data_IF_101093835084
#
_entry.id   IF_101093835084
#
_cell.length_a   1.000
_cell.length_b   1.000
_cell.length_c   1.000
_cell.angle_alpha   90.00
_cell.angle_beta   90.00
_cell.angle_gamma   90.00
#
_symmetry.space_group_name_H-M   'P 1'
#
loop_
_entity.id
_entity.type
_entity.pdbx_description
1 polymer ?
#
# COMPACT_ATOMS: atom_id res chain seq x y z
N UNK A 1 -28.10 8.30 63.54
CA UNK A 1 -27.55 6.72 62.50
C UNK A 1 -27.27 7.29 60.99
N UNK A 2 -26.62 7.90 61.46
CA UNK A 2 -25.85 8.67 59.76
C UNK A 2 -24.30 7.79 59.36
N UNK A 3 -23.71 7.22 60.87
CA UNK A 3 -22.25 7.13 61.04
C UNK A 3 -21.59 6.47 60.72
N UNK A 4 -22.55 4.76 60.34
CA UNK A 4 -22.29 3.49 59.21
C UNK A 4 -22.60 3.70 57.99
N UNK A 5 -23.07 4.58 57.29
CA UNK A 5 -23.48 4.72 56.02
C UNK A 5 -21.96 5.84 55.43
N UNK A 6 -21.48 6.49 56.33
CA UNK A 6 -20.39 7.36 55.93
C UNK A 6 -19.27 6.00 56.15
N UNK A 7 -19.26 5.89 57.13
CA UNK A 7 -18.25 4.52 57.40
C UNK A 7 -17.90 3.44 56.22
N UNK A 8 -19.04 3.30 54.90
CA UNK A 8 -19.50 2.01 53.89
C UNK A 8 -19.11 2.72 53.18
N UNK A 9 -19.08 4.12 52.69
CA UNK A 9 -18.88 4.86 52.07
C UNK A 9 -17.66 5.02 51.57
N UNK A 10 -17.18 5.73 52.69
CA UNK A 10 -15.30 5.61 53.10
C UNK A 10 -14.80 4.26 52.30
N UNK A 11 -14.88 3.03 53.11
CA UNK A 11 -14.27 1.66 52.51
C UNK A 11 -15.01 1.56 51.08
N UNK A 12 -15.53 1.72 50.48
CA UNK A 12 -16.82 1.92 48.95
C UNK A 12 -15.73 2.85 48.12
N UNK A 13 -15.03 3.81 48.95
CA UNK A 13 -14.38 4.70 47.30
C UNK A 13 -12.69 4.44 48.31
N UNK A 14 -12.35 3.36 48.78
CA UNK A 14 -10.81 3.52 49.05
C UNK A 14 -11.06 1.82 48.45
N UNK A 15 -11.68 1.12 48.55
CA UNK A 15 -11.52 -0.10 47.43
C UNK A 15 -11.21 0.42 46.33
N UNK A 16 -12.42 1.24 45.64
CA UNK A 16 -12.74 1.60 44.60
C UNK A 16 -11.01 2.47 44.01
N UNK A 17 -10.82 3.01 44.57
CA UNK A 17 -9.34 3.76 44.99
C UNK A 17 -8.05 2.65 44.56
N UNK A 18 -7.80 1.40 45.41
CA UNK A 18 -7.22 0.26 45.72
C UNK A 18 -7.15 -0.18 44.31
N UNK A 19 -8.36 0.02 43.56
CA UNK A 19 -8.69 -1.29 42.09
C UNK A 19 -7.96 -0.60 41.28
N UNK A 20 -8.22 1.15 41.62
CA UNK A 20 -8.08 2.06 40.08
C UNK A 20 -6.20 1.77 40.31
N UNK A 21 -6.45 2.11 41.26
CA UNK A 21 -4.57 2.26 41.40
C UNK A 21 -3.54 0.54 40.85
N UNK A 22 -4.05 -0.11 41.07
CA UNK A 22 -3.45 -1.77 40.42
C UNK A 22 -4.15 -1.95 39.26
N UNK A 23 -5.18 -1.43 38.39
CA UNK A 23 -6.03 -0.96 37.12
C UNK A 23 -4.65 0.05 36.17
N UNK A 24 -4.36 1.10 36.72
CA UNK A 24 -3.51 1.95 36.20
C UNK A 24 -2.76 1.66 35.22
N UNK A 25 -1.42 0.55 35.88
CA UNK A 25 -0.32 0.50 35.18
C UNK A 25 -1.11 -0.87 33.78
N UNK A 26 -1.86 -1.52 33.93
CA UNK A 26 -2.47 -2.01 33.06
C UNK A 26 -2.98 -1.42 31.78
N UNK A 27 -4.14 -0.64 32.29
CA UNK A 27 -4.36 0.16 30.79
C UNK A 27 -3.57 0.96 30.74
N UNK A 28 -2.79 2.01 31.21
CA UNK A 28 -1.27 2.20 30.68
C UNK A 28 -0.58 1.78 29.35
N UNK A 29 -0.06 0.41 29.93
CA UNK A 29 0.28 -0.83 28.86
C UNK A 29 -0.42 -1.43 28.19
N UNK A 30 -1.64 -1.30 28.09
CA UNK A 30 -2.36 -1.55 26.89
C UNK A 30 -2.64 -0.41 25.57
N UNK A 31 -2.53 0.91 26.49
CA UNK A 31 -2.30 1.93 25.30
C UNK A 31 -1.02 2.26 25.04
N UNK A 32 -0.05 1.72 25.53
CA UNK A 32 1.21 1.43 24.97
C UNK A 32 1.35 0.69 24.17
N UNK A 33 0.52 -0.52 23.92
CA UNK A 33 0.83 -1.63 23.12
C UNK A 33 0.09 -1.12 21.96
N UNK A 34 -0.80 -0.50 22.18
CA UNK A 34 -1.90 -0.24 20.96
C UNK A 34 -1.57 0.89 19.82
N UNK A 35 -0.84 1.81 20.42
CA UNK A 35 0.09 2.72 19.78
C UNK A 35 1.29 1.56 18.77
N UNK A 36 1.65 0.56 19.77
CA UNK A 36 3.21 0.38 19.08
C UNK A 36 2.19 -0.78 17.76
N UNK A 37 1.06 -1.12 18.24
CA UNK A 37 0.56 -2.26 17.34
C UNK A 37 0.68 -1.39 15.85
N UNK A 38 -0.20 -0.20 15.92
CA UNK A 38 -0.84 1.14 14.98
C UNK A 38 0.39 1.51 14.07
N UNK A 39 1.78 1.58 14.72
CA UNK A 39 3.09 1.84 14.08
C UNK A 39 3.65 0.71 13.62
N UNK A 40 3.68 -0.66 14.02
CA UNK A 40 3.93 -1.56 13.11
C UNK A 40 3.15 -2.31 12.42
N UNK A 41 1.45 -2.03 12.16
CA UNK A 41 0.79 -2.25 10.69
C UNK A 41 1.21 -0.67 9.78
N UNK A 42 1.13 0.13 9.83
CA UNK A 42 1.98 1.17 9.36
C UNK A 42 3.24 1.01 8.37
N UNK A 43 4.11 0.80 9.07
CA UNK A 43 5.36 -0.02 9.04
C UNK A 43 5.51 -1.22 8.02
N UNK A 44 4.63 -2.05 8.31
CA UNK A 44 4.64 -3.31 7.17
C UNK A 44 4.24 -2.43 6.06
N UNK A 45 2.45 -2.16 6.19
CA UNK A 45 2.15 -1.36 4.86
C UNK A 45 3.31 -0.70 3.62
N UNK A 46 4.44 0.14 4.64
CA UNK A 46 5.09 0.75 3.55
C UNK A 46 6.51 -0.19 3.10
N UNK A 47 6.52 -1.77 3.97
CA UNK A 47 7.37 -2.14 3.08
C UNK A 47 6.67 -3.47 2.25
N UNK A 48 5.66 -3.24 2.07
CA UNK A 48 4.76 -4.55 1.21
C UNK A 48 4.41 -3.61 0.07
N UNK A 49 4.97 -2.16 0.29
CA UNK A 49 4.58 -1.31 -0.93
C UNK A 49 6.38 -1.49 -1.36
N UNK A 50 7.36 -1.62 -0.59
CA UNK A 50 8.48 -0.82 -1.21
C UNK A 50 8.93 -2.20 -1.65
N UNK A 51 8.30 -3.64 -1.04
CA UNK A 51 8.90 -4.79 -1.87
C UNK A 51 8.28 -4.75 -2.83
N UNK A 52 6.71 -4.04 -3.36
CA UNK A 52 6.08 -4.47 -4.34
C UNK A 52 6.76 -3.59 -5.80
N UNK A 53 7.21 -2.75 -5.63
CA UNK A 53 8.29 -1.78 -6.21
C UNK A 53 9.31 -2.41 -6.53
N UNK A 54 9.77 -3.03 -5.59
CA UNK A 54 11.28 -3.21 -5.97
C UNK A 54 11.30 -4.39 -6.15
N UNK A 55 9.84 -5.25 -6.44
CA UNK A 55 9.85 -6.20 -7.18
C UNK A 55 9.45 -6.04 -9.13
N UNK A 56 8.74 -5.01 -8.84
CA UNK A 56 8.59 -4.57 -10.58
C UNK A 56 9.87 -4.22 -11.23
N UNK A 57 10.56 -3.13 -10.62
CA UNK A 57 11.90 -2.84 -10.88
C UNK A 57 13.03 -4.09 -11.21
N UNK A 58 12.86 -4.92 -10.57
CA UNK A 58 13.67 -6.41 -10.77
C UNK A 58 13.17 -7.24 -12.24
N UNK A 59 11.81 -7.23 -11.80
CA UNK A 59 11.36 -7.77 -12.93
C UNK A 59 11.60 -6.96 -14.88
N UNK A 60 11.41 -5.78 -14.16
CA UNK A 60 11.48 -4.71 -15.44
C UNK A 60 13.03 -4.84 -15.97
N UNK A 61 13.68 -5.02 -15.17
CA UNK A 61 15.52 -5.07 -15.49
C UNK A 61 15.55 -6.41 -16.23
N UNK A 62 14.89 -7.25 -15.44
CA UNK A 62 15.11 -9.16 -16.10
C UNK A 62 14.62 -9.06 -17.28
N UNK A 63 13.22 -8.05 -17.23
CA UNK A 63 12.66 -8.31 -18.98
C UNK A 63 13.50 -7.42 -19.45
N UNK A 64 13.56 -6.55 -19.28
CA UNK A 64 15.02 -5.51 -19.59
C UNK A 64 16.16 -6.28 -20.54
N UNK A 65 16.77 -7.13 -19.87
CA UNK A 65 17.89 -8.04 -20.28
C UNK A 65 17.64 -8.73 -21.34
N UNK A 66 16.48 -9.27 -20.69
CA UNK A 66 16.02 -10.92 -21.63
C UNK A 66 15.45 -10.84 -22.97
N UNK A 67 14.87 -9.08 -23.14
CA UNK A 67 14.06 -9.58 -24.64
C UNK A 67 14.76 -7.66 -25.46
N UNK A 68 15.01 -8.09 -26.56
CA UNK A 68 15.30 -6.83 -27.13
C UNK A 68 14.17 -6.37 -27.61
N UNK A 69 14.44 -4.53 -27.65
CA UNK A 69 13.38 -3.74 -27.60
C UNK A 69 12.18 -4.03 -28.66
N UNK A 70 12.69 -4.58 -29.82
CA UNK A 70 11.33 -4.85 -31.26
C UNK A 70 10.66 -5.99 -30.78
N UNK A 71 11.30 -6.97 -29.80
CA UNK A 71 10.53 -8.13 -29.32
C UNK A 71 9.27 -7.41 -28.22
N UNK A 72 9.81 -7.04 -27.27
CA UNK A 72 8.75 -6.38 -26.22
C UNK A 72 7.45 -5.00 -27.18
N UNK A 73 8.18 -4.67 -28.34
CA UNK A 73 7.08 -4.03 -28.95
C UNK A 73 6.44 -4.97 -29.53
N UNK A 74 6.87 -5.88 -30.15
CA UNK A 74 5.46 -7.02 -30.90
C UNK A 74 4.95 -7.82 -29.75
N UNK A 75 5.44 -7.48 -28.85
CA UNK A 75 4.81 -8.31 -27.94
C UNK A 75 3.64 -7.22 -26.95
N UNK A 76 3.42 -6.45 -26.77
CA UNK A 76 2.98 -4.90 -26.65
C UNK A 76 1.77 -5.06 -27.58
N UNK A 77 2.06 -4.88 -29.11
CA UNK A 77 1.16 -4.97 -29.80
C UNK A 77 0.23 -6.56 -30.22
N UNK A 78 1.01 -7.62 -29.90
CA UNK A 78 -0.30 -8.64 -29.71
C UNK A 78 -1.45 -8.24 -28.22
N UNK A 79 -0.61 -7.84 -26.86
CA UNK A 79 -1.78 -7.52 -25.77
C UNK A 79 -2.70 -6.52 -25.86
N UNK A 80 -2.70 -5.28 -27.21
CA UNK A 80 -3.39 -4.67 -27.41
C UNK A 80 -4.14 -5.16 -28.10
N UNK A 81 -4.23 -5.47 -28.97
CA UNK A 81 -5.14 -6.80 -30.03
C UNK A 81 -5.97 -7.58 -28.93
N UNK A 82 -5.61 -8.57 -28.21
CA UNK A 82 -6.34 -9.48 -26.98
C UNK A 82 -7.04 -8.51 -26.10
N UNK A 83 -6.16 -7.33 -25.68
CA UNK A 83 -7.07 -6.46 -24.78
C UNK A 83 -8.49 -5.89 -25.89
N UNK A 84 -7.97 -5.25 -27.06
CA UNK A 84 -9.37 -5.21 -27.90
C UNK A 84 -10.69 -6.45 -28.16
N UNK A 85 -10.23 -7.10 -28.40
CA UNK A 85 -11.04 -8.29 -28.41
C UNK A 85 -12.26 -8.78 -27.21
N UNK A 86 -11.15 -8.95 -25.73
CA UNK A 86 -11.56 -8.63 -24.75
C UNK A 86 -12.61 -7.90 -23.92
N UNK A 87 -11.97 -6.49 -24.60
CA UNK A 87 -13.37 -5.58 -23.72
C UNK A 87 -14.37 -5.54 -24.79
N UNK A 88 -14.08 -5.97 -26.22
CA UNK A 88 -15.62 -6.21 -26.99
C UNK A 88 -16.45 -6.94 -26.40
N UNK A 89 -15.92 -8.28 -25.93
CA UNK A 89 -16.21 -9.28 -25.52
C UNK A 89 -16.88 -9.43 -23.88
N UNK A 90 -16.66 -8.37 -23.17
CA UNK A 90 -17.05 -7.87 -22.04
C UNK A 90 -16.19 -8.66 -21.03
N UNK A 91 -15.03 -9.68 -21.26
CA UNK A 91 -14.46 -10.38 -20.54
C UNK A 91 -13.93 -9.70 -19.16
N UNK A 92 -14.15 -10.07 -17.84
CA UNK A 92 -13.32 -9.86 -16.74
C UNK A 92 -11.76 -9.72 -16.80
N UNK A 93 -11.23 -10.50 -18.11
CA UNK A 93 -9.92 -10.72 -17.66
C UNK A 93 -9.09 -8.88 -18.53
N UNK A 94 -9.69 -8.57 -19.47
CA UNK A 94 -9.39 -7.42 -19.54
C UNK A 94 -8.84 -6.22 -19.15
N UNK A 95 -9.19 -5.83 -17.67
CA UNK A 95 -8.29 -5.22 -16.91
C UNK A 95 -7.39 -5.68 -16.23
N UNK A 96 -6.71 -7.03 -16.22
CA UNK A 96 -5.53 -7.92 -16.44
C UNK A 96 -4.48 -8.06 -17.44
N UNK A 97 -4.97 -8.02 -18.62
CA UNK A 97 -4.48 -7.54 -19.93
C UNK A 97 -3.96 -5.76 -19.69
N UNK A 98 -4.51 -5.18 -19.96
CA UNK A 98 -4.65 -3.60 -19.29
C UNK A 98 -3.45 -3.49 -18.72
N UNK A 99 -3.23 -3.89 -17.73
CA UNK A 99 -1.89 -3.56 -16.70
C UNK A 99 -1.20 -4.27 -17.16
N UNK A 100 -1.29 -5.16 -18.07
CA UNK A 100 0.29 -6.05 -18.44
C UNK A 100 0.75 -5.23 -19.33
N UNK A 101 -0.14 -4.22 -20.29
CA UNK A 101 0.40 -3.32 -21.34
C UNK A 101 1.14 -2.32 -20.48
N UNK A 102 0.69 -1.58 -19.84
CA UNK A 102 0.84 -0.49 -19.12
C UNK A 102 2.62 -0.71 -18.48
N UNK A 103 2.86 -1.92 -17.60
CA UNK A 103 4.07 -2.40 -17.50
C UNK A 103 5.00 -2.36 -18.81
N UNK A 104 4.67 -2.82 -20.20
CA UNK A 104 5.35 -3.06 -21.35
C UNK A 104 5.68 -1.49 -21.50
N UNK A 105 4.85 -0.68 -21.44
CA UNK A 105 4.93 0.93 -22.00
C UNK A 105 6.22 1.67 -20.96
N UNK A 106 6.05 1.10 -19.33
CA UNK A 106 6.50 1.89 -18.61
C UNK A 106 8.62 1.08 -19.02
N UNK A 107 8.69 -0.11 -19.34
CA UNK A 107 9.98 -0.91 -19.84
C UNK A 107 10.41 -0.05 -21.53
N UNK A 108 9.54 0.24 -22.01
CA UNK A 108 9.69 0.56 -23.89
C UNK A 108 10.31 2.07 -23.27
N UNK A 109 9.50 2.76 -22.45
CA UNK A 109 9.96 4.34 -22.34
C UNK A 109 10.65 4.50 -21.75
N UNK A 110 11.16 3.56 -20.36
CA UNK A 110 12.36 3.41 -19.44
C UNK A 110 13.66 3.42 -20.62
N UNK A 111 13.66 2.52 -21.43
CA UNK A 111 14.88 2.11 -22.44
C UNK A 111 14.98 3.83 -23.68
N UNK A 112 14.55 3.88 -23.56
CA UNK A 112 14.14 5.32 -24.84
C UNK A 112 14.36 6.65 -24.02
N UNK A 113 15.35 7.46 -23.54
CA UNK A 113 15.66 8.48 -23.11
C UNK A 113 15.24 10.07 -24.37
N UNK A 114 15.23 9.58 -25.38
CA UNK A 114 14.43 10.48 -25.81
C UNK A 114 12.90 10.61 -26.27
N UNK A 115 12.50 9.57 -25.73
CA UNK A 115 10.94 10.01 -25.90
C UNK A 115 10.29 11.15 -24.66
N UNK A 116 11.22 11.01 -23.19
CA UNK A 116 10.89 12.15 -22.39
C UNK A 116 11.26 13.28 -22.59
N UNK A 117 11.80 13.40 -23.92
CA UNK A 117 12.64 15.10 -24.37
C UNK A 117 11.63 15.84 -25.38
N UNK A 118 10.49 15.05 -25.70
CA UNK A 118 9.19 15.69 -27.21
C UNK A 118 8.21 16.13 -26.35
N UNK A 119 9.03 17.38 -26.11
CA UNK A 119 7.49 18.07 -25.51
C UNK A 119 7.29 19.31 -24.19
N UNK A 120 8.09 20.10 -24.47
CA UNK A 120 7.06 21.34 -23.22
C UNK A 120 6.02 22.14 -24.18
N UNK A 121 5.18 22.78 -23.73
CA UNK A 121 4.36 23.19 -24.47
C UNK A 121 4.89 24.48 -25.11
N UNK A 122 4.93 24.65 -26.50
CA UNK A 122 5.49 25.97 -26.86
C UNK A 122 4.40 27.13 -26.32
N UNK A 123 4.84 28.09 -25.46
CA UNK A 123 4.38 29.37 -25.24
C UNK A 123 4.24 30.06 -26.58
N UNK A 124 3.29 30.18 -27.19
CA UNK A 124 3.16 31.39 -27.99
C UNK A 124 3.68 32.54 -27.64
N UNK A 125 3.39 33.76 -28.60
CA UNK A 125 3.56 35.07 -27.75
C UNK A 125 2.57 35.76 -27.54
#
# INVERSE_FOLDING_TARGET
MLHWDDELDRRIRLEKEGRRLQEAPFRKRIMELEAEIVNLRFRLQQLEEEKRILYWEKREIALGRAFPGPLLEEAKRTLEEAWLDLTLMGSPQAPRVEELIRHLERILNGRNPRRSEREPPRREP
#
